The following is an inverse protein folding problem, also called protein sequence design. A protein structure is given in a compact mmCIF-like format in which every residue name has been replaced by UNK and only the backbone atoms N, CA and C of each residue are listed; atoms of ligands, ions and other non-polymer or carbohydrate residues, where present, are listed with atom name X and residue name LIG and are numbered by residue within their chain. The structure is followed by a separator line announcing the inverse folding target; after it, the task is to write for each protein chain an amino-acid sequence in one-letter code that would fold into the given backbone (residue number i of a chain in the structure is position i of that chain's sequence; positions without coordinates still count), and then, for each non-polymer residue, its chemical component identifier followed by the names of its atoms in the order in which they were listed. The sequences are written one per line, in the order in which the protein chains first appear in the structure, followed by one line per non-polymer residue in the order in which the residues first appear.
data_IF_792025079004
#
_entry.id   IF_792025079004
#
_cell.length_a   1.000
_cell.length_b   1.000
_cell.length_c   1.000
_cell.angle_alpha   90.00
_cell.angle_beta   90.00
_cell.angle_gamma   90.00
#
_symmetry.space_group_name_H-M   'P 1'
#
loop_
_entity.id
_entity.type
_entity.pdbx_description
1 polymer ?
#
# COMPACT_ATOMS: atom_id res chain seq x y z
N UNK A 1 13.90 -11.90 20.68
CA UNK A 1 14.12 -10.79 19.78
C UNK A 1 13.03 -9.45 19.97
N UNK A 2 14.01 -8.51 20.65
CA UNK A 2 13.22 -7.36 21.51
C UNK A 2 12.64 -6.00 20.27
N UNK A 3 12.23 -5.10 20.64
CA UNK A 3 11.47 -3.75 20.32
C UNK A 3 12.64 -2.69 20.18
N UNK A 4 12.53 -2.03 19.08
CA UNK A 4 13.63 -1.18 18.88
C UNK A 4 13.32 0.82 19.84
N UNK A 5 12.93 0.68 20.91
CA UNK A 5 11.63 1.45 21.96
C UNK A 5 10.34 1.07 21.27
N UNK A 6 9.76 1.31 20.99
CA UNK A 6 7.69 1.21 20.63
C UNK A 6 7.57 0.49 19.09
N UNK A 7 8.55 0.20 18.65
CA UNK A 7 8.40 -0.59 17.30
C UNK A 7 9.13 -1.66 17.29
N UNK A 8 8.13 -2.91 17.03
CA UNK A 8 9.03 -4.35 16.81
C UNK A 8 10.37 -3.98 15.37
N UNK A 9 11.55 -4.56 16.35
CA UNK A 9 12.64 -4.32 15.68
C UNK A 9 12.85 -5.82 14.95
N UNK A 10 12.76 -5.47 13.53
CA UNK A 10 12.67 -6.73 12.37
C UNK A 10 14.05 -6.71 11.37
N UNK A 11 14.42 -7.82 11.83
CA UNK A 11 16.11 -8.07 11.03
C UNK A 11 15.77 -8.96 9.94
N UNK A 12 14.65 -9.06 9.35
CA UNK A 12 14.36 -10.12 8.37
C UNK A 12 13.26 -9.60 7.25
N UNK A 13 13.80 -9.58 6.01
CA UNK A 13 12.52 -9.15 4.97
C UNK A 13 12.96 -8.01 4.01
N UNK A 14 11.96 -7.56 3.86
CA UNK A 14 12.01 -5.95 3.26
C UNK A 14 11.97 -4.63 3.70
N UNK A 15 11.83 -5.21 5.24
CA UNK A 15 12.39 -4.27 6.83
C UNK A 15 13.83 -3.86 7.11
N UNK A 16 14.83 -4.67 6.51
CA UNK A 16 16.12 -4.80 6.81
C UNK A 16 16.41 -3.49 6.10
N UNK A 17 15.96 -2.96 4.10
CA UNK A 17 16.18 -1.59 3.54
C UNK A 17 15.44 -0.80 3.56
N UNK A 18 13.74 -0.82 4.28
CA UNK A 18 12.86 0.08 4.12
C UNK A 18 11.78 -0.31 5.24
N UNK A 19 11.15 0.68 6.06
CA UNK A 19 10.10 0.96 6.95
C UNK A 19 8.98 -0.29 6.53
N UNK A 20 8.42 -1.37 6.81
CA UNK A 20 7.23 -2.72 5.89
C UNK A 20 6.29 -1.95 6.47
N UNK A 21 5.40 -1.05 5.94
CA UNK A 21 4.31 -0.31 6.39
C UNK A 21 2.74 -1.53 5.91
N UNK A 22 3.27 -2.04 5.03
CA UNK A 22 2.17 -2.98 4.87
C UNK A 22 2.39 -4.14 5.60
N UNK A 23 3.51 -5.48 5.79
CA UNK A 23 3.60 -5.96 6.98
C UNK A 23 2.86 -4.96 8.58
N UNK A 24 3.03 -4.12 8.80
CA UNK A 24 2.11 -3.45 9.80
C UNK A 24 1.04 -3.35 9.86
N UNK A 25 0.44 -3.57 8.89
CA UNK A 25 -1.09 -3.37 8.39
C UNK A 25 -1.76 -5.32 8.65
N UNK A 26 -0.41 -6.11 8.16
CA UNK A 26 -0.78 -7.25 7.45
C UNK A 26 -1.81 -6.89 6.08
N UNK A 27 -1.38 -6.77 5.47
CA UNK A 27 -1.65 -6.68 4.03
C UNK A 27 -1.22 -7.06 2.86
N UNK A 28 -1.45 -7.06 1.70
CA UNK A 28 -0.64 -7.38 0.59
C UNK A 28 -0.25 -6.35 -0.08
N UNK A 29 1.10 -6.24 -1.08
CA UNK A 29 1.47 -5.03 -1.76
C UNK A 29 0.57 -4.48 -2.55
N UNK A 30 -0.31 -5.31 -2.87
CA UNK A 30 -1.35 -5.14 -4.10
C UNK A 30 -2.42 -4.27 -3.43
N UNK A 31 -3.05 -3.95 -1.89
CA UNK A 31 -3.70 -3.90 -1.60
C UNK A 31 -4.62 -2.17 -1.99
N UNK A 32 -5.68 -2.23 -1.91
CA UNK A 32 -6.42 -0.44 -2.14
C UNK A 32 -6.29 0.06 -0.85
N UNK A 33 -6.70 1.28 -0.94
CA UNK A 33 -6.86 1.72 0.22
C UNK A 33 -8.20 1.52 0.94
N UNK A 34 -9.45 0.98 0.41
CA UNK A 34 -10.22 0.17 1.24
C UNK A 34 -9.82 -0.87 1.80
N UNK A 35 -9.31 -1.76 1.29
CA UNK A 35 -8.41 -2.87 2.16
C UNK A 35 -7.56 -2.46 3.25
N UNK A 36 -6.81 -1.67 2.68
CA UNK A 36 -6.06 -1.30 4.15
C UNK A 36 -6.88 -0.05 5.05
N UNK A 37 -7.76 0.74 4.74
CA UNK A 37 -8.50 1.54 5.64
C UNK A 37 -9.17 0.11 6.80
N UNK A 38 -9.98 -1.15 5.92
CA UNK A 38 -10.39 -1.97 7.08
C UNK A 38 -9.25 -2.93 8.13
N UNK A 39 -8.65 -3.42 7.35
CA UNK A 39 -6.86 -3.78 7.85
C UNK A 39 -6.82 -3.06 9.27
N UNK A 40 -6.63 -1.74 9.13
CA UNK A 40 -6.11 -0.88 9.99
C UNK A 40 -7.60 -0.47 10.93
N UNK A 41 -8.57 -0.29 10.88
CA UNK A 41 -9.62 -0.74 11.69
C UNK A 41 -10.11 -2.03 12.61
N UNK A 42 -9.54 -3.04 11.79
CA UNK A 42 -9.02 -4.64 12.53
C UNK A 42 -7.84 -4.37 13.75
N UNK A 43 -6.50 -4.09 13.27
CA UNK A 43 -5.57 -3.48 14.25
C UNK A 43 -6.00 -3.04 15.02
N UNK A 44 -6.62 -1.49 14.73
CA UNK A 44 -7.04 -1.06 15.93
C UNK A 44 -7.87 -0.87 16.87
N UNK A 45 -8.88 -2.01 16.87
CA UNK A 45 -9.55 -2.72 17.51
C UNK A 45 -8.80 -3.78 18.49
N UNK A 46 -7.98 -4.65 17.92
CA UNK A 46 -7.35 -5.29 18.42
C UNK A 46 -6.11 -5.08 19.30
N UNK A 47 -5.55 -4.13 19.06
CA UNK A 47 -4.77 -3.58 20.35
C UNK A 47 -5.52 -2.57 21.10
N UNK A 48 -6.40 -1.93 21.01
CA UNK A 48 -7.60 -1.38 22.17
C UNK A 48 -8.35 -2.22 22.80
N UNK A 49 -8.59 -2.99 22.48
CA UNK A 49 -9.68 -4.36 22.98
C UNK A 49 -8.80 -5.11 23.60
N UNK A 50 -7.66 -5.49 23.00
CA UNK A 50 -6.90 -6.90 23.56
C UNK A 50 -6.14 -7.20 24.61
N UNK A 51 -5.53 -5.96 24.68
CA UNK A 51 -4.85 -5.37 25.69
C UNK A 51 -5.71 -4.48 27.26
N UNK A 52 -6.38 -4.57 27.03
CA UNK A 52 -7.89 -3.72 28.61
C UNK A 52 -7.50 -4.65 29.63
N UNK A 53 -6.71 -3.98 30.83
CA UNK A 53 -6.28 -4.56 32.12
C UNK A 53 -5.22 -4.75 32.40
N UNK A 54 -4.28 -4.94 31.39
CA UNK A 54 -2.64 -4.95 31.31
C UNK A 54 -2.44 -3.53 31.43
N UNK A 55 -2.14 -3.20 32.59
CA UNK A 55 -1.29 -1.36 32.31
C UNK A 55 -0.05 -1.29 31.71
N UNK A 56 1.09 -2.18 31.63
CA UNK A 56 1.89 -2.04 30.82
C UNK A 56 1.74 -2.36 29.30
N UNK A 57 1.26 -3.92 28.87
CA UNK A 57 0.43 -4.50 27.72
C UNK A 57 -0.04 -3.06 26.89
N UNK A 58 -1.15 -2.40 27.72
CA UNK A 58 -1.92 -1.10 26.91
C UNK A 58 -0.94 -0.23 26.62
N UNK A 59 -0.28 0.29 27.16
CA UNK A 59 0.92 1.24 27.48
C UNK A 59 1.70 1.22 25.94
N UNK A 60 2.40 -0.45 25.92
CA UNK A 60 3.20 -0.80 24.50
C UNK A 60 2.32 -0.80 23.57
N UNK A 61 1.23 -1.59 23.24
CA UNK A 61 0.43 -1.52 22.28
C UNK A 61 -0.19 0.18 22.53
N UNK A 62 -0.43 0.96 22.96
CA UNK A 62 -0.61 2.52 22.27
C UNK A 62 0.17 3.24 22.00
N UNK A 63 1.90 2.73 22.38
CA UNK A 63 2.54 3.28 21.81
C UNK A 63 3.02 3.28 20.46
N UNK A 64 3.12 2.08 20.27
CA UNK A 64 3.18 0.64 19.30
C UNK A 64 2.38 1.29 18.08
N UNK A 65 0.51 0.95 18.18
CA UNK A 65 -0.29 1.92 17.45
C UNK A 65 -0.03 3.49 17.09
N UNK A 66 0.56 4.41 18.00
CA UNK A 66 0.88 5.67 17.57
C UNK A 66 1.68 5.93 16.81
N UNK A 67 2.98 5.01 16.46
CA UNK A 67 4.70 4.95 15.94
C UNK A 67 4.47 3.87 15.30
N UNK A 68 3.76 3.28 15.01
CA UNK A 68 3.95 2.13 13.56
C UNK A 68 2.93 2.31 12.81
N UNK A 69 1.58 1.91 13.26
CA UNK A 69 0.30 1.91 13.00
C UNK A 69 -0.38 2.57 12.16
N UNK A 70 -0.21 3.53 12.79
CA UNK A 70 -0.66 5.27 12.57
C UNK A 70 0.11 5.85 10.81
N UNK A 71 1.27 6.07 11.43
CA UNK A 71 1.72 6.24 9.50
C UNK A 71 1.82 5.16 8.97
N UNK A 72 1.76 3.87 8.84
CA UNK A 72 1.23 2.75 7.69
C UNK A 72 0.20 3.48 7.61
N UNK A 73 -0.77 3.64 8.31
CA UNK A 73 -2.53 3.93 7.47
C UNK A 73 -2.49 5.44 6.88
N UNK A 74 -1.57 6.37 7.24
CA UNK A 74 -1.23 7.65 6.99
C UNK A 74 -0.85 7.26 5.26
N UNK A 75 0.42 6.98 5.39
CA UNK A 75 1.43 6.97 3.92
C UNK A 75 0.27 6.03 2.86
N UNK A 76 -0.03 4.71 3.25
CA UNK A 76 -0.65 3.78 2.35
C UNK A 76 -1.72 4.35 2.36
N UNK A 77 -3.08 5.23 2.77
CA UNK A 77 -4.21 5.79 2.33
C UNK A 77 -4.35 6.86 1.61
N UNK A 78 -3.56 7.21 1.20
CA UNK A 78 -3.50 8.72 0.51
C UNK A 78 -2.40 8.07 -0.77
N UNK A 79 -2.54 8.95 -2.01
CA UNK A 79 -2.35 8.06 -3.42
C UNK A 79 -0.96 8.49 -3.52
N UNK A 80 -0.85 9.55 -3.20
CA UNK A 80 0.88 9.91 -4.01
C UNK A 80 1.51 9.84 -3.23
N UNK A 81 1.83 9.80 -1.21
CA UNK A 81 2.35 9.30 -0.20
C UNK A 81 2.99 7.83 -0.43
N UNK A 82 1.86 7.02 -1.16
CA UNK A 82 1.76 5.52 -1.59
C UNK A 82 2.75 5.72 -2.54
N UNK A 83 2.16 6.60 -3.86
CA UNK A 83 3.23 6.39 -4.74
C UNK A 83 4.75 6.45 -4.45
N UNK A 84 5.13 7.32 -3.63
CA UNK A 84 6.37 7.51 -3.02
C UNK A 84 6.74 6.53 -2.82
N UNK A 85 6.20 5.91 -1.49
CA UNK A 85 6.73 4.68 -1.20
C UNK A 85 7.06 3.57 -1.54
N UNK A 86 5.97 3.36 -2.30
CA UNK A 86 6.35 2.51 -3.72
C UNK A 86 7.60 2.13 -4.49
N UNK A 87 7.54 3.80 -5.11
CA UNK A 87 9.10 3.99 -5.67
C UNK A 87 9.99 3.95 -4.93
N UNK A 88 10.32 4.05 -3.79
CA UNK A 88 11.17 3.95 -2.73
C UNK A 88 11.30 2.70 -2.30
N UNK A 89 10.29 1.52 -2.14
CA UNK A 89 10.31 0.32 -1.88
C UNK A 89 11.24 -0.38 -3.44
N UNK A 90 10.40 0.02 -4.66
CA UNK A 90 10.89 -0.53 -5.75
C UNK A 90 12.30 -0.47 -6.22
N UNK A 91 12.87 1.21 -6.20
CA UNK A 91 14.64 1.38 -6.01
C UNK A 91 15.40 0.58 -5.20
N UNK A 92 14.91 0.51 -3.77
CA UNK A 92 15.46 -0.33 -2.73
C UNK A 92 15.99 -1.81 -3.11
N UNK A 93 14.95 -2.36 -4.13
CA UNK A 93 14.88 -3.60 -4.48
C UNK A 93 15.67 -3.79 -5.55
N UNK A 94 15.49 -3.02 -6.64
CA UNK A 94 16.33 -2.72 -7.77
C UNK A 94 18.03 -2.79 -7.97
N UNK A 95 18.21 -2.43 -6.18
CA UNK A 95 19.65 -2.17 -6.17
C UNK A 95 20.36 -3.71 -5.99
N UNK A 96 19.39 -4.85 -4.96
CA UNK A 96 19.48 -5.97 -5.16
C UNK A 96 20.09 -6.71 -6.21
N UNK A 97 19.94 -6.21 -7.58
CA UNK A 97 19.90 -7.46 -8.39
C UNK A 97 21.40 -7.17 -9.00
N UNK A 98 22.36 -6.69 -8.69
CA UNK A 98 24.10 -6.02 -8.44
C UNK A 98 24.52 -7.34 -7.30
N UNK A 99 23.67 -7.89 -6.70
CA UNK A 99 23.77 -8.80 -5.79
C UNK A 99 23.53 -10.37 -5.97
N UNK A 100 24.72 -11.23 -5.05
CA UNK A 100 23.85 -12.78 -5.22
C UNK A 100 22.88 -13.08 -5.09
N UNK A 101 22.11 -13.20 -5.71
CA UNK A 101 20.39 -13.61 -6.00
C UNK A 101 20.13 -14.86 -4.41
N UNK A 102 21.73 -15.82 -4.05
CA UNK A 102 21.24 -16.52 -3.18
C UNK A 102 21.50 -15.83 -1.66
N UNK A 103 22.06 -14.14 -1.54
CA UNK A 103 22.29 -13.71 -0.25
C UNK A 103 21.16 -12.72 -0.23
N UNK A 104 20.31 -12.45 -1.16
CA UNK A 104 19.03 -11.08 -1.19
C UNK A 104 17.67 -11.90 -0.82
N UNK A 105 17.69 -13.92 -1.39
CA UNK A 105 16.37 -14.07 -1.15
C UNK A 105 15.95 -14.43 0.51
N UNK A 106 14.94 -14.52 1.08
CA UNK A 106 14.00 -14.96 1.91
C UNK A 106 14.64 -16.43 2.26
N UNK A 107 15.29 -17.06 3.16
CA UNK A 107 15.36 -18.56 2.97
C UNK A 107 14.08 -19.63 4.01
N UNK A 108 12.84 -18.45 4.01
CA UNK A 108 12.24 -19.14 4.83
C UNK A 108 10.78 -20.12 4.65
N UNK A 109 10.12 -21.19 5.33
CA UNK A 109 9.63 -21.60 4.45
C UNK A 109 8.22 -21.31 3.73
N UNK A 110 7.82 -20.55 3.87
CA UNK A 110 6.68 -19.42 3.25
C UNK A 110 6.88 -18.93 2.30
N UNK A 111 8.54 -18.74 2.07
CA UNK A 111 9.26 -18.09 0.25
C UNK A 111 9.48 -18.65 -0.35
N UNK A 112 10.17 -20.46 0.10
CA UNK A 112 10.22 -21.44 -0.71
C UNK A 112 9.43 -21.64 -1.25
N UNK A 113 8.47 -21.68 -1.23
CA UNK A 113 6.94 -21.96 -1.97
C UNK A 113 7.25 -21.04 -2.55
N UNK A 114 6.90 -19.74 -2.70
CA UNK A 114 6.84 -18.43 -3.70
C UNK A 114 7.70 -18.86 -4.93
N UNK A 115 8.97 -19.46 -4.49
CA UNK A 115 9.94 -18.97 -5.50
C UNK A 115 9.76 -20.07 -6.42
N UNK A 116 9.23 -21.58 -6.15
CA UNK A 116 8.98 -22.57 -7.22
C UNK A 116 7.69 -22.35 -7.95
N UNK A 117 6.75 -21.66 -7.57
CA UNK A 117 5.32 -22.22 -7.77
C UNK A 117 5.22 -20.68 -9.36
N UNK A 118 4.38 -21.33 -10.26
CA UNK A 118 3.89 -20.65 -11.55
C UNK A 118 2.98 -19.71 -11.15
N UNK A 119 2.18 -19.92 -9.33
CA UNK A 119 1.04 -19.06 -9.36
C UNK A 119 1.46 -18.43 -8.08
N UNK A 120 2.60 -17.81 -7.89
CA UNK A 120 3.42 -17.09 -6.47
C UNK A 120 2.65 -16.18 -6.30
N UNK A 121 1.84 -15.50 -6.82
CA UNK A 121 1.01 -14.14 -6.96
C UNK A 121 -0.14 -14.15 -5.62
N UNK A 122 -0.98 -15.96 -6.16
CA UNK A 122 -1.85 -16.12 -5.27
C UNK A 122 -1.40 -16.65 -4.58
N UNK A 123 -0.14 -17.53 -4.04
CA UNK A 123 0.42 -18.51 -3.00
C UNK A 123 0.51 -17.14 -1.97
N UNK A 124 1.20 -16.21 -2.66
CA UNK A 124 1.34 -14.84 -1.44
C UNK A 124 -0.07 -14.02 -1.20
N UNK A 125 -0.45 -13.90 -1.92
CA UNK A 125 -1.96 -12.98 -1.00
C UNK A 125 -2.66 -14.17 -0.03
N UNK A 126 -2.29 -15.86 0.02
CA UNK A 126 -2.60 -16.70 0.67
C UNK A 126 -1.98 -16.44 1.82
N UNK A 127 -0.83 -16.57 1.63
CA UNK A 127 0.28 -16.53 2.69
C UNK A 127 0.15 -15.40 3.80
N UNK A 128 -0.05 -14.15 3.54
CA UNK A 128 -0.42 -12.71 4.01
C UNK A 128 -1.87 -13.39 5.00
N UNK A 129 -2.88 -13.76 3.77
CA UNK A 129 -3.82 -13.83 4.47
C UNK A 129 -3.96 -15.31 6.14
N UNK A 130 -3.44 -15.84 5.86
CA UNK A 130 -2.90 -16.66 6.65
C UNK A 130 -2.23 -16.15 7.72
N UNK A 131 -1.85 -14.99 7.98
CA UNK A 131 -0.75 -14.72 8.90
C UNK A 131 -1.15 -13.33 9.39
N UNK A 132 -1.76 -12.72 8.59
CA UNK A 132 -2.46 -11.33 8.83
C UNK A 132 -3.50 -11.01 10.35
N UNK A 133 -4.04 -12.19 10.55
CA UNK A 133 -4.84 -12.23 11.87
C UNK A 133 -4.75 -12.31 13.01
N UNK A 134 -3.35 -13.09 12.75
CA UNK A 134 -2.50 -13.45 13.90
C UNK A 134 -1.47 -12.44 14.75
N UNK A 135 -1.53 -11.22 13.90
CA UNK A 135 -0.54 -10.42 14.32
C UNK A 135 -1.89 -9.36 15.51
N UNK A 136 -0.89 -8.58 16.18
CA UNK A 136 -1.42 -8.60 17.49
C UNK A 136 -1.98 -8.87 18.29
N UNK A 137 -2.26 -10.58 18.54
CA UNK A 137 -2.86 -11.36 19.18
C UNK A 137 -1.65 -11.56 20.18
N UNK A 138 -0.52 -11.28 20.26
CA UNK A 138 0.24 -11.24 21.36
C UNK A 138 1.32 -9.98 21.11
N UNK A 139 1.76 -9.21 21.91
CA UNK A 139 2.64 -8.22 21.33
C UNK A 139 4.40 -9.06 21.16
N UNK A 140 4.73 -9.88 21.76
CA UNK A 140 5.83 -10.51 22.29
C UNK A 140 5.85 -11.69 20.71
N UNK A 141 4.84 -12.36 19.98
CA UNK A 141 4.96 -13.17 18.87
C UNK A 141 5.27 -11.73 18.02
N UNK A 142 4.89 -10.20 17.59
CA UNK A 142 5.03 -9.54 16.56
C UNK A 142 5.91 -9.05 15.71
N UNK A 143 7.03 -9.39 16.54
CA UNK A 143 8.45 -9.20 15.79
C UNK A 143 8.71 -10.52 14.50
N UNK A 144 8.52 -11.79 15.02
CA UNK A 144 8.66 -12.44 14.45
C UNK A 144 7.45 -13.03 13.33
N UNK A 145 5.80 -12.95 13.62
CA UNK A 145 5.57 -12.59 12.31
C UNK A 145 5.56 -11.53 11.59
N UNK A 146 5.74 -9.76 12.22
CA UNK A 146 6.07 -9.29 10.99
C UNK A 146 7.25 -9.39 9.98
N UNK A 147 8.30 -10.31 10.62
CA UNK A 147 9.62 -10.37 10.27
C UNK A 147 9.11 -11.51 8.78
N UNK A 148 7.93 -12.50 8.90
CA UNK A 148 7.50 -13.27 8.28
C UNK A 148 6.78 -12.83 6.54
N UNK A 149 5.81 -11.91 7.43
CA UNK A 149 5.14 -11.00 6.04
C UNK A 149 6.46 -9.97 5.41
N UNK A 150 7.64 -9.50 6.14
CA UNK A 150 7.86 -8.77 5.56
C UNK A 150 8.81 -9.62 4.90
N UNK A 151 9.26 -10.94 5.35
CA UNK A 151 9.77 -11.85 3.95
C UNK A 151 9.15 -12.12 2.72
N UNK A 152 7.85 -12.15 2.81
CA UNK A 152 7.00 -12.37 1.92
C UNK A 152 7.04 -11.13 1.32
N UNK A 153 6.58 -10.09 1.61
CA UNK A 153 6.71 -8.96 0.79
C UNK A 153 7.83 -8.28 -0.05
N UNK A 154 8.90 -8.80 0.45
CA UNK A 154 10.68 -8.79 -0.12
C UNK A 154 10.29 -9.92 -1.37
N UNK A 155 10.00 -11.36 -1.10
CA UNK A 155 10.44 -12.02 -2.02
C UNK A 155 9.09 -11.98 -3.61
N UNK A 156 8.02 -11.24 -2.96
CA UNK A 156 6.95 -10.76 -3.89
C UNK A 156 7.76 -9.89 -4.98
N UNK A 157 8.15 -8.86 -3.97
CA UNK A 157 9.00 -7.83 -4.97
C UNK A 157 10.15 -8.30 -5.79
N UNK A 158 10.93 -9.07 -5.15
CA UNK A 158 11.88 -9.44 -5.97
C UNK A 158 11.24 -10.97 -7.40
N UNK A 159 10.27 -11.42 -7.12
CA UNK A 159 9.97 -12.07 -8.44
C UNK A 159 9.38 -10.99 -9.27
N UNK A 160 8.49 -10.21 -9.08
CA UNK A 160 7.86 -9.33 -9.93
C UNK A 160 9.18 -8.87 -10.63
N UNK A 161 10.58 -8.19 -9.96
CA UNK A 161 11.43 -7.66 -10.44
C UNK A 161 12.64 -8.87 -11.49
N UNK A 162 11.82 -10.06 -11.51
CA UNK A 162 12.17 -11.09 -12.15
C UNK A 162 13.88 -11.74 -11.62
N UNK A 163 14.23 -10.98 -10.45
CA UNK A 163 14.84 -11.85 -9.41
C UNK A 163 15.22 -13.19 -8.74
N UNK A 164 15.57 -13.74 -9.13
CA UNK A 164 15.80 -15.61 -8.52
C UNK A 164 14.84 -16.55 -8.51
N UNK A 165 13.18 -16.06 -9.81
CA UNK A 165 12.33 -16.96 -10.01
C UNK A 165 13.56 -17.78 -11.07
N UNK A 166 13.82 -19.28 -10.86
CA UNK A 166 13.24 -20.28 -11.53
C UNK A 166 13.42 -19.78 -13.18
N UNK A 167 14.56 -20.02 -14.17
CA UNK A 167 14.33 -19.73 -15.64
C UNK A 167 13.31 -19.85 -16.14
N UNK A 168 12.15 -19.18 -16.78
CA UNK A 168 11.28 -19.63 -17.73
C UNK A 168 9.68 -18.89 -18.08
N UNK A 169 10.24 -17.42 -17.92
CA UNK A 169 9.21 -16.52 -18.78
C UNK A 169 10.10 -15.21 -18.88
N UNK A 170 10.30 -14.87 -20.04
CA UNK A 170 11.13 -13.44 -20.64
C UNK A 170 9.86 -12.54 -20.22
N UNK A 171 10.59 -11.55 -19.43
CA UNK A 171 9.52 -10.43 -19.42
C UNK A 171 9.03 -9.75 -20.75
N UNK A 172 7.66 -9.83 -20.83
CA UNK A 172 7.62 -9.34 -22.27
C UNK A 172 7.07 -8.01 -22.14
N UNK A 173 8.44 -7.24 -22.46
CA UNK A 173 8.48 -5.75 -23.09
C UNK A 173 7.22 -5.33 -24.19
N UNK A 174 6.47 -4.37 -23.83
CA UNK A 174 5.66 -4.08 -25.40
C UNK A 174 6.41 -3.76 -26.45
N UNK A 175 7.11 -4.74 -27.03
CA UNK A 175 7.47 -4.36 -28.48
C UNK A 175 6.76 -2.84 -29.09
N UNK A 176 7.17 -1.53 -28.85
CA UNK A 176 6.84 -0.62 -29.79
C UNK A 176 7.85 -0.80 -31.20
N UNK A 177 7.19 -1.52 -32.22
CA UNK A 177 7.67 -1.36 -33.55
C UNK A 177 8.29 -0.22 -33.83
N UNK A 178 9.45 -0.37 -34.35
CA UNK A 178 10.40 1.14 -35.13
C UNK A 178 9.82 0.49 -36.69
N UNK A 179 9.07 1.34 -37.29
CA UNK A 179 9.30 1.57 -38.74
C UNK A 179 9.87 2.84 -39.17
N UNK A 180 10.78 2.41 -40.17
CA UNK A 180 11.74 3.73 -40.87
C UNK A 180 12.49 2.71 -42.39
N UNK A 181 11.57 3.40 -43.13
CA UNK A 181 12.08 3.48 -44.68
C UNK A 181 11.42 4.45 -45.40
N UNK A 182 11.86 5.95 -45.81
CA UNK A 182 11.03 6.50 -46.69
C UNK A 182 12.09 6.17 -47.99
N UNK A 183 11.67 7.14 -49.52
CA UNK A 183 10.89 8.03 -49.47
C UNK A 183 9.94 7.50 -51.04
N UNK A 184 8.57 8.40 -51.70
CA UNK A 184 9.04 9.62 -51.87
C UNK A 184 7.93 10.42 -52.82
N UNK A 185 7.58 11.51 -52.99
CA UNK A 185 7.10 11.80 -54.22
C UNK A 185 5.38 12.28 -53.98
N UNK A 186 5.08 13.43 -52.86
CA UNK A 186 4.32 13.95 -53.78
C UNK A 186 2.60 14.23 -53.94
N UNK A 187 1.95 14.81 -53.18
CA UNK A 187 1.12 16.12 -53.55
C UNK A 187 -0.09 16.31 -52.59
N UNK A 188 -0.16 18.08 -51.92
CA UNK A 188 -1.09 18.38 -51.34
C UNK A 188 -1.81 19.29 -51.85
N UNK A 189 -2.98 19.72 -50.95
CA UNK A 189 -3.37 20.02 -50.10
C UNK A 189 -4.89 19.83 -49.37
N UNK A 190 -5.26 19.55 -48.39
CA UNK A 190 -5.64 20.61 -47.32
C UNK A 190 -6.17 20.00 -45.86
N UNK A 191 -5.46 21.44 -45.18
CA UNK A 191 -6.07 21.04 -43.75
C UNK A 191 -7.63 21.02 -42.96
N UNK A 192 -7.59 20.90 -42.06
CA UNK A 192 -8.31 21.79 -41.08
C UNK A 192 -7.49 21.42 -39.55
N UNK A 193 -7.82 22.62 -39.30
CA UNK A 193 -6.38 23.15 -37.47
C UNK A 193 -7.02 22.23 -36.50
N UNK A 194 -5.93 22.07 -35.59
CA UNK A 194 -6.17 21.87 -34.12
C UNK A 194 -6.28 23.01 -33.01
N UNK A 195 -7.20 22.66 -31.90
CA UNK A 195 -6.63 23.03 -31.08
C UNK A 195 -7.73 24.47 -30.41
N UNK A 196 -8.29 24.94 -29.34
CA UNK A 196 -7.71 24.77 -27.79
C UNK A 196 -9.23 25.62 -27.01
N UNK A 197 -8.98 24.92 -25.94
CA UNK A 197 -9.56 25.76 -24.42
C UNK A 197 -10.55 27.17 -24.62
N UNK A 198 -11.89 26.68 -23.86
CA UNK A 198 -12.18 27.17 -22.32
C UNK A 198 -12.09 29.01 -22.71
N UNK A 199 -13.15 29.52 -21.97
CA UNK A 199 -14.54 29.41 -22.26
C UNK A 199 -15.11 31.05 -22.15
N UNK A 200 -16.66 31.32 -22.37
CA UNK A 200 -17.10 32.54 -22.08
C UNK A 200 -18.68 32.00 -21.67
N UNK A 201 -19.10 33.23 -21.04
CA UNK A 201 -20.65 33.24 -20.15
C UNK A 201 -21.64 33.97 -21.44
N UNK A 202 -23.41 33.79 -20.91
CA UNK A 202 -24.02 34.67 -21.14
C UNK A 202 -24.84 33.54 -22.33
N UNK A 203 -25.40 33.17 -21.75
CA UNK A 203 -27.51 32.73 -22.41
C UNK A 203 -28.14 31.46 -22.59
N UNK A 204 -29.17 31.36 -21.95
CA UNK A 204 -30.14 32.19 -21.66
C UNK A 204 -31.21 31.48 -20.90
N UNK A 205 -31.78 31.82 -19.43
CA UNK A 205 -33.25 31.75 -19.18
C UNK A 205 -33.62 30.92 -19.14
N UNK A 206 -34.77 30.99 -17.69
CA UNK A 206 -36.14 30.26 -17.33
C UNK A 206 -36.25 28.68 -17.00
N UNK A 207 -36.80 28.15 -16.46
CA UNK A 207 -37.81 28.92 -15.47
C UNK A 207 -37.13 28.34 -13.83
N UNK A 208 -37.58 29.38 -13.01
CA UNK A 208 -37.82 29.36 -11.50
C UNK A 208 -39.60 28.68 -11.25
N UNK A 209 -39.58 27.37 -10.14
CA UNK A 209 -40.44 27.75 -9.08
C UNK A 209 -39.85 27.26 -8.15
N UNK A 210 -40.08 27.78 -6.56
CA UNK A 210 -40.63 28.93 -5.50
C UNK A 210 -40.05 28.89 -4.10
N UNK A 211 -40.01 29.64 -3.70
CA UNK A 211 -39.91 29.76 -2.24
C UNK A 211 -40.72 29.62 -1.31
N UNK A 212 -40.42 28.77 -0.42
CA UNK A 212 -40.62 30.02 0.99
C UNK A 212 -39.14 29.49 2.13
N UNK A 213 -38.90 31.04 2.83
CA UNK A 213 -38.38 30.35 3.79
C UNK A 213 -38.79 30.30 5.12
N UNK A 214 -38.08 29.80 5.67
CA UNK A 214 -38.09 29.60 7.14
C UNK A 214 -37.33 30.57 7.93
N UNK A 215 -38.01 31.68 8.78
CA UNK A 215 -37.22 32.32 9.39
C UNK A 215 -36.61 31.75 10.90
N UNK A 216 -35.42 32.31 10.85
CA UNK A 216 -35.23 32.57 12.72
C UNK A 216 -36.42 32.69 13.66
N UNK A 217 -36.09 31.90 14.57
CA UNK A 217 -36.02 32.77 16.21
C UNK A 217 -36.85 31.49 17.43
N UNK A 218 -35.96 31.17 18.11
CA UNK A 218 -36.68 31.35 19.72
C UNK A 218 -35.36 31.20 20.54
N UNK A 219 -34.40 32.14 20.92
CA UNK A 219 -34.19 31.73 22.44
C UNK A 219 -35.33 32.35 23.71
N UNK A 220 -35.53 31.48 24.82
CA UNK A 220 -35.87 31.44 25.90
C UNK A 220 -36.01 30.60 26.95
N UNK A 221 -35.09 30.49 27.73
CA UNK A 221 -35.22 30.81 29.30
C UNK A 221 -35.49 29.68 30.46
N UNK A 222 -34.79 29.50 31.74
CA UNK A 222 -35.23 29.39 32.59
C UNK A 222 -34.90 28.09 32.95
N UNK A 223 -34.07 27.08 34.08
CA UNK A 223 -33.79 27.64 35.27
C UNK A 223 -34.94 27.16 36.01
N UNK A 224 -34.05 26.21 37.38
CA UNK A 224 -34.85 25.60 38.60
C UNK A 224 -35.58 24.25 38.23
N UNK A 225 -34.90 23.30 38.60
CA UNK A 225 -35.01 22.54 40.33
C UNK A 225 -33.55 22.49 41.05
#
# INVERSE_FOLDING_TARGET
MGFNGDIPRIERGLAIYEKDYYAALGVPLSADAKQITTAYKAVAMSLRVGFVGQSEEAQRASRLFAKWVNPAKEILTKETPKLEYDTILRLRIRRLKDHDPATVWPTSPGVSLLRRSNTWESDYHAAVQLLAPRLYQSLDDLPELTSQLSELNLAYLLCKEGIGVGTGIPSVKPVVKPASSSPVTATLPIQPPCKSSTPNLLSLLQLRPHHPPIRQQYAFNRRCR
#
